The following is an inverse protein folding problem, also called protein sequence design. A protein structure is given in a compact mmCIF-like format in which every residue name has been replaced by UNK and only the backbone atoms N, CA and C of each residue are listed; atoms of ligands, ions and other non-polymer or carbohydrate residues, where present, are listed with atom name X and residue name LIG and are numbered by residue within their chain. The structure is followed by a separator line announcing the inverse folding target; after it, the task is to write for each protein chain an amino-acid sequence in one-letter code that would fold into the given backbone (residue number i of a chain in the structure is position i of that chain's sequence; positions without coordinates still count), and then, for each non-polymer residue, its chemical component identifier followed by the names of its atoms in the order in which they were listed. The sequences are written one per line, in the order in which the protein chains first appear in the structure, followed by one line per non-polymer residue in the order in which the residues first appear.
data_IF_851918520915
#
_entry.id   IF_851918520915
#
_cell.length_a   1.000
_cell.length_b   1.000
_cell.length_c   1.000
_cell.angle_alpha   90.00
_cell.angle_beta   90.00
_cell.angle_gamma   90.00
#
_symmetry.space_group_name_H-M   'P 1'
#
loop_
_entity.id
_entity.type
_entity.pdbx_description
1 polymer ?
#
# COMPACT_ATOMS: atom_id res chain seq x y z
N UNK A 1 -16.88 -15.44 1.55
CA UNK A 1 -17.29 -14.80 0.44
C UNK A 1 -15.91 -13.97 -0.51
N UNK A 2 -15.89 -13.93 -1.47
CA UNK A 2 -14.89 -13.30 -2.35
C UNK A 2 -14.57 -11.64 -2.08
N UNK A 3 -15.22 -11.03 -1.13
CA UNK A 3 -14.71 -9.66 -0.87
C UNK A 3 -13.75 -9.95 0.19
N UNK A 4 -13.50 -11.11 1.10
CA UNK A 4 -12.98 -11.65 2.16
C UNK A 4 -11.79 -11.94 1.55
N UNK A 5 -11.99 -12.38 0.12
CA UNK A 5 -10.20 -12.69 -0.19
C UNK A 5 -9.66 -11.98 -0.79
N UNK A 6 -10.24 -10.96 -1.50
CA UNK A 6 -9.87 -9.62 -2.09
C UNK A 6 -8.96 -8.39 -0.66
N UNK A 7 -9.95 -8.33 0.07
CA UNK A 7 -8.87 -7.69 1.61
C UNK A 7 -7.77 -8.48 2.46
N UNK A 8 -7.59 -9.60 1.69
CA UNK A 8 -6.45 -10.44 2.18
C UNK A 8 -5.06 -10.56 1.36
N UNK A 9 -4.90 -9.59 0.42
CA UNK A 9 -4.37 -9.04 -0.98
C UNK A 9 -3.16 -8.10 -0.44
N UNK A 10 -2.20 -8.03 -0.91
CA UNK A 10 -1.66 -9.43 -1.25
C UNK A 10 -0.93 -9.96 -0.21
N UNK A 11 -0.87 -9.68 0.87
CA UNK A 11 -0.81 -10.46 2.24
C UNK A 11 -1.53 -9.95 3.49
N UNK A 12 -2.04 -11.10 4.42
CA UNK A 12 -2.89 -10.06 5.62
C UNK A 12 -1.73 -9.25 6.44
N UNK A 13 -3.02 -8.41 6.63
CA UNK A 13 -2.34 -7.44 7.22
C UNK A 13 -1.89 -5.91 6.60
N UNK A 14 -1.54 -6.50 5.02
CA UNK A 14 -1.34 -5.40 3.71
C UNK A 14 -2.62 -4.00 4.00
N UNK A 15 -2.91 -3.12 4.05
CA UNK A 15 -3.61 -2.29 3.80
C UNK A 15 -3.04 -0.73 3.67
N UNK A 16 -4.54 -0.35 2.76
CA UNK A 16 -4.04 1.54 2.22
C UNK A 16 -2.38 1.66 2.13
N UNK A 17 -1.60 0.65 1.38
CA UNK A 17 -0.18 0.97 0.91
C UNK A 17 0.59 0.15 2.27
N UNK A 18 0.39 0.20 3.31
CA UNK A 18 1.32 -0.57 4.22
C UNK A 18 1.01 -2.02 4.21
N UNK A 19 2.40 -2.52 5.13
CA UNK A 19 2.46 -4.14 5.49
C UNK A 19 2.16 -4.20 6.93
N UNK A 20 2.09 -5.70 7.15
CA UNK A 20 2.22 -5.86 8.54
C UNK A 20 3.41 -5.45 9.41
N UNK A 21 5.00 -5.32 8.76
CA UNK A 21 6.09 -5.07 9.02
C UNK A 21 5.95 -2.95 9.06
N UNK A 22 6.49 -2.80 10.61
CA UNK A 22 6.23 -1.12 10.53
C UNK A 22 7.06 -0.93 10.09
N UNK A 23 7.18 0.43 9.06
CA UNK A 23 8.06 0.80 8.33
C UNK A 23 7.79 0.77 6.89
N UNK A 24 7.73 -0.60 6.75
CA UNK A 24 7.57 -1.23 5.03
C UNK A 24 6.00 -1.17 4.80
N UNK A 25 5.95 0.12 2.93
CA UNK A 25 5.23 0.13 2.01
C UNK A 25 5.36 0.12 0.65
N UNK A 26 4.06 -0.24 0.10
CA UNK A 26 4.01 -0.68 -1.35
C UNK A 26 3.71 0.58 -1.82
N UNK A 27 5.08 0.51 -2.65
CA UNK A 27 4.68 1.54 -3.99
C UNK A 27 4.81 1.40 -5.28
N UNK A 28 5.55 -0.02 -5.46
CA UNK A 28 5.07 -0.51 -6.99
C UNK A 28 4.01 -0.82 -7.81
N UNK A 29 4.26 -1.23 -9.12
CA UNK A 29 3.21 -1.69 -9.78
C UNK A 29 2.37 -2.43 -9.73
N UNK A 30 2.41 -3.42 -8.44
CA UNK A 30 1.67 -4.51 -7.44
C UNK A 30 0.64 -3.80 -6.22
N UNK A 31 0.98 -2.27 -6.40
CA UNK A 31 -0.14 -1.74 -5.75
C UNK A 31 -1.07 -0.81 -6.38
N UNK A 32 -2.48 -0.55 -5.75
CA UNK A 32 -3.29 -0.01 -6.30
C UNK A 32 -3.39 1.21 -6.83
N UNK A 33 -2.92 2.36 -7.77
CA UNK A 33 -3.99 1.68 -9.13
C UNK A 33 -3.10 0.86 -10.48
N UNK A 34 -2.25 0.58 -9.94
CA UNK A 34 -1.00 -0.57 -11.21
C UNK A 34 -0.12 0.66 -11.09
N UNK A 35 1.18 -0.39 -11.82
CA UNK A 35 2.63 0.63 -12.64
C UNK A 35 2.16 1.29 -13.47
N UNK A 36 1.23 2.17 -13.99
CA UNK A 36 1.33 3.38 -14.95
C UNK A 36 2.80 4.24 -14.99
N UNK A 37 2.57 4.78 -16.21
CA UNK A 37 4.34 5.73 -16.37
C UNK A 37 3.90 6.86 -15.05
N UNK A 38 2.61 7.24 -14.55
CA UNK A 38 2.16 8.41 -13.67
C UNK A 38 3.00 7.59 -11.91
N UNK A 39 3.36 6.83 -12.17
CA UNK A 39 3.89 6.58 -10.63
C UNK A 39 2.81 6.52 -9.53
N UNK A 40 1.45 6.23 -9.87
CA UNK A 40 0.41 7.19 -8.22
C UNK A 40 0.56 6.10 -7.25
N UNK A 41 0.93 5.06 -7.13
CA UNK A 41 1.81 3.89 -6.29
C UNK A 41 2.47 4.62 -5.44
N UNK A 42 3.68 4.94 -5.76
CA UNK A 42 4.50 5.76 -4.91
C UNK A 42 3.60 6.78 -4.73
N UNK A 43 3.13 8.16 -5.10
CA UNK A 43 2.47 8.90 -4.84
C UNK A 43 2.10 8.90 -3.71
N UNK A 44 0.63 7.87 -3.66
CA UNK A 44 -0.07 7.52 -2.50
C UNK A 44 0.73 6.85 -1.28
N UNK A 45 1.60 5.79 -1.35
CA UNK A 45 2.45 5.50 -0.19
C UNK A 45 3.31 6.32 0.17
N UNK A 46 3.59 7.58 -0.35
CA UNK A 46 4.33 8.55 0.39
C UNK A 46 3.21 9.34 1.12
N UNK A 47 2.05 9.51 0.69
CA UNK A 47 0.76 9.93 1.41
C UNK A 47 0.77 9.11 2.51
N UNK A 48 0.64 7.90 2.78
CA UNK A 48 0.37 6.98 3.65
C UNK A 48 1.57 7.21 4.93
N UNK A 49 2.48 7.21 4.78
CA UNK A 49 4.20 7.35 5.38
C UNK A 49 3.69 8.74 6.19
N UNK A 50 3.31 10.07 5.41
CA UNK A 50 3.06 11.02 6.38
C UNK A 50 1.95 11.17 7.49
N UNK A 51 0.57 10.40 6.61
CA UNK A 51 -0.43 10.46 7.05
C UNK A 51 -0.16 9.29 8.99
N UNK A 52 0.98 8.80 8.71
CA UNK A 52 1.13 7.60 9.64
C UNK A 52 1.97 7.98 10.65
N UNK A 53 2.99 9.40 10.22
CA UNK A 53 3.71 10.16 11.37
C UNK A 53 5.37 8.97 11.19
N UNK A 54 5.33 7.89 10.31
CA UNK A 54 6.76 7.29 9.98
C UNK A 54 7.92 8.73 9.69
N UNK A 55 7.24 9.61 9.49
CA UNK A 55 8.64 10.39 9.81
C UNK A 55 8.94 11.51 10.52
N UNK A 56 8.47 11.35 12.42
CA UNK A 56 8.73 11.33 13.32
C UNK A 56 9.82 10.74 13.81
#
# INVERSE_FOLDING_TARGET
SIDQALMMRPFPGSTQYATAVDGLFLCGAGAHPGGGLLGLPGRNAAREIIKRGALA
#
